data_IF_763668038629
#
_entry.id   IF_763668038629
#
_cell.length_a   1.000
_cell.length_b   1.000
_cell.length_c   1.000
_cell.angle_alpha   90.00
_cell.angle_beta   90.00
_cell.angle_gamma   90.00
#
_symmetry.space_group_name_H-M   'P 1'
#
loop_
_entity.id
_entity.type
_entity.pdbx_description
1 polymer ?
#
# COMPACT_ATOMS: atom_id res chain seq x y z
N UNK A 1 37.26 -20.06 -22.98
CA UNK A 1 37.36 -21.21 -22.48
C UNK A 1 35.90 -21.43 -21.97
N UNK A 2 35.52 -20.66 -21.25
CA UNK A 2 34.33 -20.56 -20.09
C UNK A 2 32.91 -20.73 -21.28
N UNK A 3 32.51 -20.08 -22.31
CA UNK A 3 31.24 -19.96 -23.08
C UNK A 3 31.37 -21.71 -23.35
N UNK A 4 31.96 -22.29 -23.49
CA UNK A 4 31.53 -23.95 -23.81
C UNK A 4 30.61 -24.58 -23.45
N UNK A 5 31.09 -24.29 -21.80
CA UNK A 5 30.54 -25.14 -20.46
C UNK A 5 29.10 -24.82 -20.33
N UNK A 6 28.74 -23.19 -20.40
CA UNK A 6 27.39 -23.17 -20.23
C UNK A 6 26.19 -23.61 -21.00
N UNK A 7 26.56 -23.71 -22.16
CA UNK A 7 26.03 -24.50 -23.49
C UNK A 7 25.81 -25.88 -23.29
N UNK A 8 26.56 -26.88 -22.78
CA UNK A 8 26.18 -27.81 -22.48
C UNK A 8 25.42 -28.01 -20.81
N UNK A 9 25.71 -27.02 -19.99
CA UNK A 9 24.79 -27.06 -19.01
C UNK A 9 23.37 -26.84 -19.56
N UNK A 10 22.85 -25.80 -20.11
CA UNK A 10 21.47 -25.63 -20.81
C UNK A 10 20.98 -26.82 -21.68
N UNK A 11 21.85 -27.40 -22.36
CA UNK A 11 21.09 -28.65 -23.27
C UNK A 11 20.53 -29.63 -22.58
N UNK A 12 21.78 -30.10 -21.46
CA UNK A 12 21.58 -31.01 -20.41
C UNK A 12 20.09 -30.91 -19.75
N UNK A 13 19.80 -29.43 -19.82
CA UNK A 13 18.62 -28.85 -18.68
C UNK A 13 16.67 -28.93 -19.45
N UNK A 14 17.14 -28.54 -20.36
CA UNK A 14 16.31 -28.21 -21.66
C UNK A 14 16.05 -29.83 -22.18
N UNK A 15 16.96 -30.86 -22.37
CA UNK A 15 16.67 -32.19 -23.41
C UNK A 15 16.39 -32.91 -22.55
N UNK A 16 16.25 -33.18 -20.99
CA UNK A 16 16.57 -34.67 -20.40
C UNK A 16 14.35 -34.70 -20.68
N UNK A 17 14.61 -35.92 -20.98
CA UNK A 17 13.30 -36.79 -21.33
C UNK A 17 12.67 -37.19 -19.90
N UNK A 18 11.58 -36.43 -19.98
CA UNK A 18 10.42 -36.39 -18.80
C UNK A 18 9.41 -37.37 -18.76
N UNK A 19 9.51 -38.69 -18.58
CA UNK A 19 8.38 -39.50 -18.32
C UNK A 19 7.27 -38.54 -17.97
N UNK A 20 6.05 -38.78 -18.73
CA UNK A 20 4.85 -38.20 -18.53
C UNK A 20 3.52 -39.07 -17.50
N UNK A 21 3.21 -38.25 -16.44
CA UNK A 21 2.12 -39.06 -16.29
C UNK A 21 1.39 -37.36 -15.18
N UNK A 22 0.43 -36.79 -15.92
CA UNK A 22 -0.73 -36.06 -15.55
C UNK A 22 -0.37 -34.33 -15.58
N UNK A 23 -1.57 -33.74 -16.77
CA UNK A 23 -2.03 -32.64 -15.72
C UNK A 23 -1.74 -31.24 -16.72
N UNK A 24 -2.53 -31.17 -17.14
CA UNK A 24 -2.60 -29.50 -17.76
C UNK A 24 -2.04 -28.71 -16.96
N UNK A 25 -2.37 -28.48 -15.70
CA UNK A 25 -1.62 -27.79 -14.60
C UNK A 25 0.21 -27.64 -14.13
N UNK A 26 0.63 -29.37 -14.63
CA UNK A 26 1.96 -29.16 -14.47
C UNK A 26 2.54 -28.65 -15.86
N UNK A 27 2.01 -28.42 -17.00
CA UNK A 27 2.20 -27.48 -18.60
C UNK A 27 2.47 -26.26 -18.24
N UNK A 28 1.77 -25.83 -17.32
CA UNK A 28 1.48 -24.11 -17.08
C UNK A 28 2.51 -23.75 -15.96
N UNK A 29 3.00 -24.37 -15.28
CA UNK A 29 4.25 -23.89 -14.07
C UNK A 29 5.54 -24.46 -14.80
N UNK A 30 5.65 -25.65 -15.55
CA UNK A 30 6.74 -25.18 -16.07
C UNK A 30 7.17 -24.16 -17.09
N UNK A 31 6.21 -23.74 -17.78
CA UNK A 31 6.64 -23.05 -19.13
C UNK A 31 6.60 -21.56 -18.41
N UNK A 32 6.25 -21.22 -17.29
CA UNK A 32 6.17 -20.05 -15.94
C UNK A 32 7.36 -19.81 -15.65
N UNK A 33 8.12 -20.99 -15.25
CA UNK A 33 9.82 -20.98 -14.85
C UNK A 33 10.66 -20.98 -16.11
N UNK A 34 10.53 -21.31 -16.96
CA UNK A 34 11.18 -21.17 -18.18
C UNK A 34 10.70 -20.05 -18.39
N UNK A 35 9.83 -19.62 -18.69
CA UNK A 35 9.79 -17.89 -18.90
C UNK A 35 10.43 -16.81 -18.22
N UNK A 36 10.35 -17.27 -16.95
CA UNK A 36 11.04 -16.66 -15.66
C UNK A 36 12.51 -16.50 -15.79
N UNK A 37 13.28 -17.85 -16.15
CA UNK A 37 14.81 -18.07 -16.60
C UNK A 37 15.31 -17.69 -17.68
N UNK A 38 14.35 -17.83 -18.93
CA UNK A 38 14.65 -16.86 -20.40
C UNK A 38 14.81 -15.45 -20.03
N UNK A 39 14.31 -14.90 -19.28
CA UNK A 39 14.18 -13.20 -18.71
C UNK A 39 15.15 -12.99 -17.73
N UNK A 40 15.83 -13.97 -16.90
CA UNK A 40 17.01 -13.97 -16.34
C UNK A 40 18.20 -14.00 -16.90
N UNK A 41 17.86 -15.04 -17.83
CA UNK A 41 19.44 -15.50 -18.58
C UNK A 41 19.29 -13.92 -19.74
N UNK A 42 18.40 -13.49 -20.69
CA UNK A 42 18.53 -12.44 -20.93
C UNK A 42 18.96 -11.34 -20.79
N UNK A 43 18.76 -11.01 -19.40
CA UNK A 43 19.71 -10.07 -18.47
C UNK A 43 20.82 -10.01 -18.22
N UNK A 44 21.60 -11.44 -18.44
CA UNK A 44 23.16 -11.52 -18.24
C UNK A 44 23.82 -11.00 -19.04
N UNK A 45 23.61 -11.04 -20.70
CA UNK A 45 24.39 -10.46 -21.45
C UNK A 45 24.33 -9.00 -22.67
N UNK A 46 23.79 -8.09 -21.14
CA UNK A 46 23.86 -6.62 -21.62
C UNK A 46 25.36 -6.15 -20.65
N UNK A 47 26.44 -6.16 -21.36
CA UNK A 47 27.36 -5.44 -20.48
C UNK A 47 27.52 -4.02 -20.56
N UNK A 48 26.56 -4.05 -19.71
CA UNK A 48 27.16 -2.48 -19.79
C UNK A 48 27.39 -2.00 -18.38
N UNK A 49 27.66 -1.15 -17.91
CA UNK A 49 28.02 -0.33 -16.64
C UNK A 49 26.96 -0.16 -15.94
N UNK A 50 26.80 -1.11 -15.03
CA UNK A 50 25.65 -1.51 -13.83
C UNK A 50 26.35 -1.05 -12.65
N UNK A 51 25.79 -0.01 -12.56
CA UNK A 51 26.03 1.14 -11.74
C UNK A 51 25.19 0.82 -9.89
N UNK A 52 25.50 -0.25 -9.73
CA UNK A 52 25.42 -0.88 -7.93
C UNK A 52 25.54 -0.01 -7.11
N UNK A 53 24.32 0.12 -6.57
CA UNK A 53 25.23 1.10 -5.05
C UNK A 53 23.80 0.79 -4.20
N UNK A 54 23.93 0.20 -3.02
CA UNK A 54 23.07 -0.34 -2.19
C UNK A 54 21.77 0.55 -1.83
N UNK A 55 20.48 0.35 -2.13
CA UNK A 55 19.62 0.82 -2.20
C UNK A 55 18.76 1.85 -3.13
N UNK A 56 19.70 1.59 -4.17
CA UNK A 56 19.56 2.57 -5.65
C UNK A 56 18.83 1.37 -6.39
N UNK A 57 18.93 0.13 -6.33
CA UNK A 57 18.21 -0.98 -7.26
C UNK A 57 19.16 -1.98 -7.18
N UNK A 58 18.86 -3.35 -7.58
CA UNK A 58 19.87 -4.62 -7.75
C UNK A 58 20.50 -4.16 -9.22
N UNK A 59 20.09 -3.80 -10.09
CA UNK A 59 19.87 -3.82 -11.60
C UNK A 59 19.35 -1.82 -11.76
N UNK A 60 20.36 -1.24 -12.73
CA UNK A 60 20.49 -0.13 -13.35
C UNK A 60 20.43 -0.14 -14.87
N UNK A 61 19.62 0.31 -15.50
CA UNK A 61 20.18 0.17 -17.30
C UNK A 61 19.68 1.40 -18.14
N UNK A 62 20.26 1.82 -18.78
CA UNK A 62 20.19 2.94 -19.29
C UNK A 62 20.66 2.70 -20.86
N UNK A 63 19.42 2.71 -22.10
CA UNK A 63 19.72 1.79 -23.31
C UNK A 63 20.71 3.47 -23.99
N UNK A 64 21.42 2.73 -24.58
CA UNK A 64 22.70 3.86 -25.40
C UNK A 64 21.99 5.12 -25.94
N UNK A 65 21.17 5.15 -26.72
CA UNK A 65 20.40 5.93 -27.17
C UNK A 65 19.74 6.84 -25.99
N UNK A 66 19.56 6.72 -25.01
CA UNK A 66 18.82 7.29 -24.11
C UNK A 66 17.43 7.24 -23.91
N UNK A 67 16.95 6.32 -24.81
CA UNK A 67 15.18 6.41 -25.39
C UNK A 67 14.59 5.30 -24.32
N UNK A 68 15.17 4.46 -23.37
CA UNK A 68 14.49 3.68 -22.80
C UNK A 68 15.52 3.50 -20.88
N UNK A 69 15.02 3.69 -20.25
CA UNK A 69 15.41 3.16 -18.83
C UNK A 69 15.08 1.83 -17.93
N UNK A 70 15.33 1.29 -17.24
CA UNK A 70 15.31 0.23 -16.41
C UNK A 70 15.94 0.15 -15.07
N UNK A 71 15.22 -0.03 -14.11
CA UNK A 71 15.40 -0.37 -12.41
C UNK A 71 15.06 -1.26 -11.97
N UNK A 72 15.42 -2.23 -11.36
CA UNK A 72 15.04 -3.40 -11.12
C UNK A 72 15.41 -3.54 -9.36
N UNK A 73 14.65 -3.65 -8.48
CA UNK A 73 14.66 -3.75 -7.29
C UNK A 73 13.87 -4.59 -6.60
N UNK A 74 14.32 -5.26 -5.18
CA UNK A 74 13.43 -6.41 -4.63
C UNK A 74 13.56 -5.28 -3.12
N UNK A 75 12.15 -6.01 -2.18
CA UNK A 75 12.22 -5.52 -0.93
C UNK A 75 11.99 -6.92 -0.48
N UNK A 76 12.47 -7.40 0.59
CA UNK A 76 11.68 -8.41 2.06
C UNK A 76 11.77 -7.43 3.21
N UNK A 77 10.50 -8.13 3.78
CA UNK A 77 10.54 -7.62 5.18
C UNK A 77 9.96 -9.03 6.14
N UNK A 78 10.73 -9.35 6.81
CA UNK A 78 10.49 -10.43 8.20
C UNK A 78 9.73 -9.67 9.34
N UNK A 79 8.44 -10.43 9.41
CA UNK A 79 7.66 -9.94 11.09
C UNK A 79 7.67 -11.05 11.84
N UNK A 80 8.13 -10.39 13.50
CA UNK A 80 7.76 -11.18 14.03
C UNK A 80 6.71 -10.65 14.95
N UNK A 81 5.47 -11.01 15.44
CA UNK A 81 4.22 -10.74 15.74
C UNK A 81 4.08 -12.01 17.18
N UNK A 82 3.60 -11.01 18.75
CA UNK A 82 3.14 -11.61 19.59
C UNK A 82 1.91 -10.75 20.12
N UNK A 83 0.77 -11.09 20.30
CA UNK A 83 -0.52 -10.94 20.27
C UNK A 83 -1.17 -11.40 21.90
N UNK A 84 -1.27 -10.48 22.87
CA UNK A 84 -1.77 -10.97 23.98
C UNK A 84 -3.30 -10.20 24.46
N UNK A 85 -4.17 -10.45 25.09
CA UNK A 85 -5.63 -10.21 25.96
C UNK A 85 -5.00 -9.78 27.50
N UNK A 86 -5.53 -8.49 27.55
CA UNK A 86 -5.01 -8.23 28.80
C UNK A 86 -6.08 -7.91 29.41
N UNK A 87 -6.79 -8.24 30.63
CA UNK A 87 -8.08 -8.36 31.72
C UNK A 87 -7.65 -7.56 32.88
N UNK A 88 -8.73 -6.95 33.65
CA UNK A 88 -8.22 -6.24 34.98
C UNK A 88 -7.97 -7.36 35.82
N UNK A 89 -9.00 -8.91 35.98
CA UNK A 89 -9.23 -9.47 36.98
C UNK A 89 -7.58 -10.47 36.54
N UNK A 90 -7.51 -11.25 35.33
CA UNK A 90 -6.66 -12.04 34.63
C UNK A 90 -5.39 -11.60 34.22
N UNK A 91 -5.21 -10.16 34.72
CA UNK A 91 -3.71 -9.90 34.02
C UNK A 91 -3.20 -10.21 32.80
N UNK A 92 -1.97 -10.22 32.23
CA UNK A 92 -2.03 -10.95 30.75
C UNK A 92 -2.26 -12.41 30.77
N UNK A 93 -2.63 -12.77 29.55
CA UNK A 93 -3.82 -13.71 29.06
C UNK A 93 -3.19 -14.21 27.58
N UNK A 94 -3.35 -15.57 27.23
CA UNK A 94 -3.81 -15.67 26.13
C UNK A 94 -2.89 -16.07 24.68
N UNK A 95 -1.74 -16.15 25.20
CA UNK A 95 -0.69 -15.20 23.74
C UNK A 95 -0.41 -16.40 22.80
N UNK A 96 -0.45 -15.37 21.69
CA UNK A 96 0.00 -15.98 19.89
C UNK A 96 0.95 -16.01 19.51
N UNK A 97 1.55 -16.48 19.16
CA UNK A 97 3.13 -16.07 18.06
C UNK A 97 3.48 -16.42 16.94
N UNK A 98 3.96 -15.84 15.90
CA UNK A 98 3.98 -15.89 14.31
C UNK A 98 5.69 -15.51 14.01
N UNK A 99 6.01 -16.54 13.33
CA UNK A 99 6.94 -15.52 12.51
C UNK A 99 6.57 -15.29 10.58
N UNK A 100 6.75 -14.10 10.08
CA UNK A 100 6.10 -13.98 8.74
C UNK A 100 6.73 -13.66 7.57
N UNK A 101 6.65 -13.64 6.48
CA UNK A 101 7.07 -13.29 5.73
C UNK A 101 5.81 -11.78 5.30
N UNK A 102 6.24 -10.55 6.26
CA UNK A 102 5.15 -9.27 6.00
C UNK A 102 4.90 -9.09 4.05
N UNK A 103 5.78 -8.76 4.23
CA UNK A 103 5.80 -8.52 2.26
C UNK A 103 7.24 -9.27 1.84
N UNK A 104 7.42 -9.54 0.17
CA UNK A 104 7.88 -9.57 -0.42
C UNK A 104 7.72 -8.63 -1.64
N UNK A 105 8.44 -7.75 -2.44
CA UNK A 105 8.00 -7.26 -3.65
C UNK A 105 8.90 -7.35 -4.99
N UNK A 106 9.03 -7.08 -5.94
CA UNK A 106 9.64 -7.06 -6.76
C UNK A 106 9.04 -5.93 -7.29
N UNK A 107 10.00 -4.94 -8.00
CA UNK A 107 9.23 -3.59 -8.36
C UNK A 107 10.82 -3.49 -9.65
N UNK A 108 10.09 -3.03 -10.52
CA UNK A 108 10.57 -2.47 -12.29
C UNK A 108 10.14 -0.79 -12.07
N UNK A 109 11.04 -0.23 -12.50
CA UNK A 109 10.84 1.52 -13.04
C UNK A 109 11.73 2.24 -13.87
N UNK A 110 11.25 2.69 -14.65
CA UNK A 110 12.06 3.66 -15.22
C UNK A 110 11.29 4.50 -16.26
N UNK A 111 11.83 4.81 -17.34
CA UNK A 111 11.10 5.81 -18.27
C UNK A 111 11.16 5.21 -19.45
N UNK A 112 10.04 6.01 -20.55
CA UNK A 112 10.21 4.97 -21.95
C UNK A 112 10.15 6.57 -22.51
N UNK A 113 10.95 6.26 -24.43
CA UNK A 113 10.76 7.09 -25.21
C UNK A 113 11.54 8.62 -24.78
N UNK A 114 11.31 9.20 -23.54
CA UNK A 114 11.95 10.11 -22.75
C UNK A 114 11.12 9.99 -21.57
N UNK A 115 12.43 11.17 -20.69
CA UNK A 115 11.95 11.15 -19.23
C UNK A 115 11.04 11.63 -18.54
N UNK A 116 10.15 11.80 -19.44
CA UNK A 116 8.88 12.87 -19.24
C UNK A 116 7.48 11.56 -19.11
N UNK A 117 7.66 10.13 -19.86
CA UNK A 117 6.83 9.40 -19.67
C UNK A 117 7.84 7.82 -18.88
N UNK A 118 7.41 8.07 -17.77
CA UNK A 118 7.87 6.82 -16.51
C UNK A 118 6.97 6.09 -16.31
N UNK A 119 7.30 4.74 -16.54
CA UNK A 119 6.92 4.03 -15.98
C UNK A 119 7.06 3.13 -14.49
N UNK A 120 6.03 2.37 -13.73
CA UNK A 120 6.00 1.73 -12.36
C UNK A 120 5.30 0.45 -12.80
N UNK A 121 5.63 -0.86 -12.40
CA UNK A 121 5.04 -1.78 -11.75
C UNK A 121 5.86 -2.58 -10.96
N UNK A 122 5.30 -2.72 -9.61
CA UNK A 122 5.18 -3.49 -8.65
C UNK A 122 4.34 -4.66 -8.49
N UNK A 123 4.86 -5.93 -7.93
CA UNK A 123 4.62 -6.85 -7.60
C UNK A 123 4.74 -7.63 -6.30
N UNK A 124 3.41 -7.46 -5.74
CA UNK A 124 3.53 -8.78 -4.45
C UNK A 124 3.42 -10.39 -4.54
N UNK A 125 4.37 -10.47 -3.72
CA UNK A 125 4.59 -12.00 -4.02
C UNK A 125 4.55 -13.01 -2.43
N UNK A 126 4.04 -12.28 -1.24
CA UNK A 126 3.67 -12.60 0.14
C UNK A 126 2.75 -12.77 0.11
N UNK A 127 1.68 -13.71 0.71
CA UNK A 127 0.45 -14.01 1.15
C UNK A 127 -0.65 -13.07 1.99
N UNK A 128 -0.22 -12.09 2.13
CA UNK A 128 -0.73 -10.71 2.87
C UNK A 128 -0.58 -9.79 1.89
N UNK A 129 0.37 -9.64 0.71
CA UNK A 129 0.23 -9.18 -0.74
C UNK A 129 -0.44 -9.39 -1.06
N UNK A 130 -0.57 -10.81 -1.87
CA UNK A 130 -1.88 -11.25 -2.62
C UNK A 130 -2.97 -11.32 -2.14
N UNK A 131 -3.14 -11.05 -1.13
CA UNK A 131 -4.96 -10.93 -0.51
C UNK A 131 -5.74 -12.09 -0.37
N UNK A 132 -6.94 -11.95 0.08
CA UNK A 132 -7.92 -13.13 -0.29
C UNK A 132 -8.82 -13.47 -2.23
N UNK A 133 -9.00 -14.40 -2.51
CA UNK A 133 -9.66 -14.45 -3.57
C UNK A 133 -10.95 -13.79 -3.19
N UNK A 134 -11.79 -13.95 -4.41
CA UNK A 134 -13.49 -13.26 -4.10
C UNK A 134 -13.82 -13.44 -5.62
N UNK A 135 -15.04 -13.42 -5.75
CA UNK A 135 -15.83 -13.96 -6.74
C UNK A 135 -15.64 -13.55 -7.75
N UNK A 136 -14.96 -11.87 -8.05
CA UNK A 136 -14.78 -11.01 -9.51
C UNK A 136 -13.27 -11.13 -9.33
N UNK A 137 -12.75 -11.79 -8.51
CA UNK A 137 -10.95 -11.46 -9.02
C UNK A 137 -10.42 -13.44 -8.88
N UNK A 138 -11.09 -13.91 -9.02
CA UNK A 138 -10.89 -15.65 -8.44
C UNK A 138 -9.33 -16.24 -9.83
N UNK A 139 -9.81 -15.17 -11.27
CA UNK A 139 -9.10 -15.98 -12.77
C UNK A 139 -7.62 -15.05 -12.32
N UNK A 140 -7.27 -14.38 -11.21
CA UNK A 140 -6.06 -13.80 -11.41
C UNK A 140 -5.34 -13.82 -9.70
N UNK A 141 -4.52 -13.96 -9.92
CA UNK A 141 -3.75 -13.93 -8.49
C UNK A 141 -3.66 -12.00 -8.41
N UNK A 142 -4.09 -11.77 -6.85
CA UNK A 142 -3.65 -10.16 -6.73
C UNK A 142 -2.22 -9.67 -6.64
N UNK A 143 -1.77 -10.17 -7.33
CA UNK A 143 -0.20 -9.44 -7.22
C UNK A 143 0.24 -8.47 -7.76
N UNK A 144 -0.40 -7.86 -8.36
CA UNK A 144 -0.07 -6.79 -9.20
C UNK A 144 -0.41 -5.41 -7.88
N UNK A 145 0.21 -4.89 -7.60
CA UNK A 145 0.24 -3.63 -6.97
C UNK A 145 0.19 -2.35 -7.59
N UNK A 146 1.62 -2.07 -8.45
CA UNK A 146 1.16 -1.04 -9.37
C UNK A 146 1.60 -1.65 -10.96
N UNK A 147 0.54 -1.11 -11.79
CA UNK A 147 1.12 -0.87 -13.23
C UNK A 147 0.49 0.16 -13.76
N UNK A 148 1.31 0.84 -13.86
CA UNK A 148 0.79 2.27 -14.13
C UNK A 148 2.34 3.03 -14.79
N UNK A 149 1.73 4.29 -15.89
CA UNK A 149 2.37 5.24 -16.75
C UNK A 149 2.14 6.61 -16.22
N UNK A 150 3.15 7.32 -16.22
CA UNK A 150 3.56 8.99 -15.91
C UNK A 150 4.08 9.29 -16.99
N UNK A 151 2.82 10.14 -17.53
CA UNK A 151 3.06 11.14 -18.46
C UNK A 151 3.38 12.79 -18.31
N UNK A 152 4.25 13.41 -17.85
CA UNK A 152 4.46 14.50 -17.71
C UNK A 152 4.23 15.63 -19.42
N UNK A 153 3.48 16.12 -20.00
CA UNK A 153 2.57 16.22 -20.85
C UNK A 153 3.03 17.82 -20.94
N UNK A 154 3.10 18.43 -19.59
CA UNK A 154 3.49 19.92 -19.56
C UNK A 154 3.99 20.10 -18.23
N UNK A 155 4.50 21.40 -18.54
CA UNK A 155 5.52 21.73 -17.15
C UNK A 155 5.27 21.08 -16.09
N UNK A 156 4.42 21.40 -15.11
CA UNK A 156 3.67 21.26 -13.83
C UNK A 156 2.69 19.96 -14.27
N UNK A 157 2.17 19.42 -15.10
CA UNK A 157 1.18 18.54 -15.55
C UNK A 157 1.66 17.15 -15.73
N UNK A 158 0.81 16.36 -14.90
CA UNK A 158 1.41 14.87 -15.26
C UNK A 158 -0.07 14.03 -15.16
N UNK A 159 0.11 13.53 -16.30
CA UNK A 159 -1.40 12.41 -16.35
C UNK A 159 -0.56 11.24 -16.06
N UNK A 160 -1.30 10.41 -15.08
CA UNK A 160 -0.81 8.91 -14.40
C UNK A 160 -2.08 7.86 -15.18
N UNK A 161 -1.83 6.86 -15.96
CA UNK A 161 -2.72 5.70 -16.65
C UNK A 161 -2.42 4.34 -15.73
N UNK A 162 -3.26 3.81 -15.56
CA UNK A 162 -3.11 2.34 -14.45
C UNK A 162 -3.28 2.23 -13.11
N UNK A 163 -3.09 0.99 -13.06
CA UNK A 163 -3.26 0.90 -11.49
C UNK A 163 -1.92 0.97 -10.68
N UNK A 164 -2.74 2.12 -9.66
CA UNK A 164 -1.94 2.54 -8.76
C UNK A 164 -2.47 3.33 -7.77
N UNK A 165 -2.07 4.04 -6.44
CA UNK A 165 -2.55 4.14 -5.32
C UNK A 165 -2.92 5.75 -5.60
N UNK A 166 -4.19 5.63 -5.22
CA UNK A 166 -5.45 6.93 -5.30
C UNK A 166 -4.46 8.08 -4.42
N UNK A 167 -4.80 9.28 -4.57
CA UNK A 167 -4.32 10.34 -4.14
C UNK A 167 -5.14 10.34 -2.32
N UNK A 168 -4.71 9.26 -1.89
CA UNK A 168 -5.90 9.12 -0.82
C UNK A 168 -5.12 9.83 0.73
N UNK A 169 -5.62 9.40 1.75
CA UNK A 169 -5.40 9.74 2.86
C UNK A 169 -2.98 9.56 2.93
N UNK A 170 -2.45 10.23 3.92
CA UNK A 170 -1.46 10.31 4.03
C UNK A 170 -0.49 9.38 4.49
N UNK A 171 -0.91 8.74 5.13
CA UNK A 171 -0.50 6.89 5.66
C UNK A 171 -0.40 6.12 4.38
N UNK A 172 -1.46 6.37 3.82
CA UNK A 172 -1.08 5.04 2.55
C UNK A 172 -0.69 5.41 1.53
N UNK A 173 -0.65 6.77 0.76
CA UNK A 173 0.21 7.58 -0.35
C UNK A 173 2.16 7.56 -0.03
N UNK A 174 2.25 7.54 1.78
CA UNK A 174 3.43 6.84 2.11
C UNK A 174 3.95 5.50 1.79
N UNK A 175 4.79 5.80 1.19
CA UNK A 175 5.47 3.88 1.24
C UNK A 175 5.41 3.18 1.85
N UNK A 176 4.58 1.79 2.33
CA UNK A 176 5.06 0.83 3.60
C UNK A 176 6.87 0.53 4.04
N UNK A 177 7.43 1.03 2.78
CA UNK A 177 8.80 0.83 3.54
C UNK A 177 9.43 1.99 4.03
N UNK A 178 8.73 3.34 3.90
CA UNK A 178 8.93 4.53 4.42
C UNK A 178 8.08 5.01 6.03
N UNK A 179 7.72 3.67 6.57
CA UNK A 179 7.10 4.00 7.58
C UNK A 179 8.11 3.85 8.84
N UNK A 180 7.72 4.70 10.17
CA UNK A 180 8.31 5.21 11.16
C UNK A 180 8.22 3.71 12.26
N UNK A 181 6.93 3.36 12.04
CA UNK A 181 6.64 2.36 13.09
C UNK A 181 6.49 0.89 12.10
N UNK A 182 6.20 -0.74 12.67
CA UNK A 182 6.11 -1.49 11.90
C UNK A 182 5.26 -1.47 10.94
N UNK A 183 3.99 -1.11 11.78
CA UNK A 183 3.03 -1.23 10.41
C UNK A 183 1.62 0.22 10.26
N UNK A 184 1.01 0.29 10.01
CA UNK A 184 -0.03 1.39 9.93
C UNK A 184 -0.67 1.96 10.63
N UNK A 185 -1.57 2.52 11.20
CA UNK A 185 -2.64 3.10 12.20
C UNK A 185 -3.97 2.16 11.82
N UNK A 186 -4.69 2.19 13.00
CA UNK A 186 -5.83 1.66 12.86
C UNK A 186 -6.97 2.28 11.87
N UNK A 187 -6.54 4.22 11.89
CA UNK A 187 -7.04 4.66 11.10
C UNK A 187 -7.04 4.51 9.22
N UNK A 188 -6.01 4.37 9.09
CA UNK A 188 -5.46 3.66 7.88
C UNK A 188 -6.01 2.06 7.45
N UNK A 189 -6.14 1.19 8.51
CA UNK A 189 -6.57 0.08 8.64
C UNK A 189 -8.48 0.14 8.28
N UNK A 190 -8.86 1.16 8.88
CA UNK A 190 -10.48 1.56 8.58
C UNK A 190 -10.98 1.70 7.60
N UNK A 191 -9.99 3.24 7.37
CA UNK A 191 -10.90 4.35 6.59
C UNK A 191 -10.17 4.30 5.03
N UNK A 192 -9.05 4.10 4.92
CA UNK A 192 -8.23 3.89 3.66
C UNK A 192 -8.91 3.67 2.61
N UNK A 193 -8.19 4.71 1.53
CA UNK A 193 -8.33 4.50 0.16
C UNK A 193 -7.16 4.25 -0.64
N UNK A 194 -6.96 2.69 -1.62
CA UNK A 194 -6.13 2.21 -2.06
C UNK A 194 -5.88 2.37 -3.29
N UNK A 195 -5.01 1.14 -4.18
CA UNK A 195 -5.08 1.52 -5.04
C UNK A 195 -6.20 0.97 -6.02
N UNK A 196 -6.26 1.58 -7.16
CA UNK A 196 -7.57 1.20 -8.25
C UNK A 196 -6.55 0.98 -9.66
N UNK A 197 -7.67 0.92 -10.56
CA UNK A 197 -7.21 1.01 -12.31
C UNK A 197 -7.90 2.62 -12.52
N UNK A 198 -7.27 3.61 -12.92
CA UNK A 198 -7.82 4.63 -13.46
C UNK A 198 -6.90 5.66 -14.12
N UNK A 199 -7.37 6.58 -14.44
CA UNK A 199 -6.27 8.10 -14.32
C UNK A 199 -6.61 9.04 -13.05
N UNK A 200 -4.92 9.73 -13.06
CA UNK A 200 -4.83 10.49 -12.01
C UNK A 200 -4.32 11.46 -12.56
N UNK A 201 -4.93 13.26 -12.96
CA UNK A 201 -4.76 14.52 -13.17
C UNK A 201 -3.55 14.81 -11.96
N UNK A 202 -2.54 15.35 -12.48
CA UNK A 202 -1.61 15.76 -11.41
C UNK A 202 -0.92 17.11 -11.28
N UNK A 203 -0.79 18.02 -10.82
CA UNK A 203 -0.42 19.61 -10.93
C UNK A 203 0.32 19.75 -9.87
N UNK A 204 1.33 20.76 -10.01
CA UNK A 204 1.63 21.63 -8.86
C UNK A 204 2.26 23.06 -9.41
N UNK A 205 2.59 23.84 -8.22
CA UNK A 205 2.88 25.42 -8.61
C UNK A 205 3.53 25.88 -7.48
N UNK A 206 3.90 26.99 -7.51
CA UNK A 206 4.64 28.02 -6.27
C UNK A 206 4.23 28.81 -6.19
N UNK A 207 3.79 29.54 -5.29
CA UNK A 207 3.40 30.57 -5.35
C UNK A 207 4.88 31.61 -4.33
N UNK A 208 4.89 32.91 -4.54
CA UNK A 208 5.98 33.35 -4.47
C UNK A 208 7.13 32.46 -4.45
N UNK A 209 8.45 33.02 -3.22
CA UNK A 209 9.65 31.59 -3.31
C UNK A 209 9.37 30.46 -2.70
N UNK A 210 8.17 30.04 -2.15
CA UNK A 210 8.77 29.17 -1.24
C UNK A 210 7.15 28.15 -0.78
N UNK A 211 6.24 28.72 -0.82
CA UNK A 211 4.70 28.20 -0.89
C UNK A 211 4.16 27.12 -2.26
N UNK A 212 4.25 26.04 -1.24
CA UNK A 212 4.13 24.99 -3.04
C UNK A 212 2.69 24.71 -2.74
N UNK A 213 1.87 24.62 -3.48
CA UNK A 213 0.83 24.28 -4.01
C UNK A 213 0.61 22.53 -4.92
N UNK A 214 0.27 21.34 -4.57
CA UNK A 214 -0.50 20.54 -5.63
C UNK A 214 -1.56 19.99 -5.34
N UNK A 215 -2.11 19.80 -6.40
CA UNK A 215 -3.50 19.19 -6.74
C UNK A 215 -4.13 18.38 -7.38
N UNK A 216 -4.61 16.93 -7.15
CA UNK A 216 -4.79 16.10 -7.52
C UNK A 216 -5.89 15.46 -7.34
N UNK A 217 -6.58 15.19 -8.72
CA UNK A 217 -7.52 14.55 -9.10
C UNK A 217 -7.63 13.02 -9.66
N UNK A 218 -8.09 12.11 -9.25
CA UNK A 218 -8.62 10.91 -9.74
C UNK A 218 -9.71 10.47 -10.24
N UNK A 219 -10.24 10.13 -11.52
CA UNK A 219 -11.18 8.89 -11.83
C UNK A 219 -10.91 7.65 -12.02
N UNK A 220 -10.89 6.57 -11.05
CA UNK A 220 -10.81 5.29 -11.45
C UNK A 220 -11.99 4.06 -11.16
N UNK A 221 -11.91 2.85 -11.01
CA UNK A 221 -12.93 1.78 -11.10
C UNK A 221 -14.08 1.77 -10.30
N UNK A 222 -13.38 1.91 -8.80
CA UNK A 222 -14.13 1.62 -7.37
C UNK A 222 -14.04 0.75 -6.55
N UNK A 223 -13.66 -0.36 -7.65
CA UNK A 223 -13.96 -1.76 -6.88
C UNK A 223 -12.43 -2.14 -6.08
N UNK A 224 -11.67 -1.51 -6.58
CA UNK A 224 -9.96 -1.54 -5.97
C UNK A 224 -8.91 -2.65 -7.10
N UNK A 225 -7.99 -2.87 -7.08
CA UNK A 225 -6.79 -3.60 -8.02
C UNK A 225 -7.07 -5.03 -8.19
N UNK A 226 -6.72 -4.91 -9.81
CA UNK A 226 -6.75 -6.30 -10.38
C UNK A 226 -8.07 -7.04 -10.45
N UNK A 227 -9.07 -6.08 -10.95
CA UNK A 227 -10.21 -6.41 -11.36
C UNK A 227 -10.36 -7.13 -12.61
N UNK A 228 -10.81 -8.04 -12.80
CA UNK A 228 -11.33 -9.06 -14.31
C UNK A 228 -12.21 -9.07 -15.14
N UNK A 229 -12.87 -8.45 -14.48
CA UNK A 229 -14.73 -8.16 -14.82
C UNK A 229 -15.18 -6.92 -14.88
N UNK A 230 -16.26 -7.15 -15.36
CA UNK A 230 -17.49 -5.43 -15.32
C UNK A 230 -17.27 -4.68 -14.15
N UNK A 231 -17.14 -3.26 -14.28
CA UNK A 231 -17.05 -2.37 -12.81
C UNK A 231 -18.94 -2.74 -12.62
N UNK A 232 -18.94 -2.86 -11.23
CA UNK A 232 -20.54 -3.42 -10.39
C UNK A 232 -21.47 -1.99 -10.14
N UNK A 233 -20.40 -0.99 -9.85
CA UNK A 233 -20.61 0.16 -9.01
C UNK A 233 -20.53 1.23 -10.24
N UNK A 234 -20.24 2.46 -9.64
CA UNK A 234 -20.37 3.77 -10.40
C UNK A 234 -18.58 3.63 -10.33
N UNK A 235 -17.85 5.24 -10.70
CA UNK A 235 -16.65 5.15 -10.60
C UNK A 235 -16.55 5.99 -9.16
N UNK A 236 -15.09 5.80 -9.08
CA UNK A 236 -14.50 6.54 -7.99
C UNK A 236 -13.97 7.85 -8.17
N UNK A 237 -14.22 8.66 -7.83
CA UNK A 237 -13.41 10.44 -7.64
C UNK A 237 -12.58 10.57 -6.32
N UNK A 238 -11.48 11.00 -6.42
CA UNK A 238 -11.20 11.13 -5.70
C UNK A 238 -10.27 12.63 -5.79
N UNK A 239 -10.38 13.73 -4.92
CA UNK A 239 -9.67 14.76 -5.07
C UNK A 239 -9.12 15.54 -3.77
N UNK A 240 -7.20 15.87 -4.39
CA UNK A 240 -6.81 15.92 -2.92
C UNK A 240 -5.94 17.56 -3.32
N UNK A 241 -5.65 18.44 -2.38
CA UNK A 241 -5.14 19.14 -2.23
C UNK A 241 -3.77 19.27 -1.35
N UNK A 242 -2.65 19.55 -1.47
CA UNK A 242 -1.58 19.59 -0.66
C UNK A 242 -0.45 21.22 -0.59
N UNK A 243 -0.61 21.49 0.69
CA UNK A 243 0.00 23.45 0.89
C UNK A 243 1.30 22.86 1.47
N UNK A 244 2.51 22.93 1.16
CA UNK A 244 3.30 23.43 1.74
C UNK A 244 3.85 24.40 2.22
N UNK A 245 3.45 25.44 3.27
CA UNK A 245 3.63 27.02 3.38
C UNK A 245 5.23 26.85 3.05
N UNK A 246 6.11 25.94 3.77
CA UNK A 246 7.71 26.01 4.14
C UNK A 246 8.36 25.88 2.82
N UNK A 247 8.09 25.62 1.85
CA UNK A 247 8.57 24.76 0.64
C UNK A 247 8.74 23.16 0.69
N UNK A 248 8.95 22.82 -0.12
CA UNK A 248 9.34 21.38 -0.36
C UNK A 248 10.48 20.92 0.63
N UNK A 249 9.90 19.85 1.30
CA UNK A 249 10.74 19.00 2.00
C UNK A 249 12.18 17.97 1.18
N UNK A 250 12.95 18.14 1.82
CA UNK A 250 14.18 17.78 1.49
C UNK A 250 13.91 16.17 0.87
N UNK A 251 14.49 15.35 -0.33
CA UNK A 251 13.78 14.12 -1.12
C UNK A 251 12.42 13.59 -0.92
N UNK A 252 12.00 14.25 -0.87
CA UNK A 252 10.32 14.05 -0.69
C UNK A 252 10.30 13.74 0.09
N UNK A 253 10.39 14.25 1.81
CA UNK A 253 10.18 14.18 2.77
C UNK A 253 8.77 13.56 3.22
N UNK A 254 7.82 14.69 2.64
CA UNK A 254 6.76 15.07 2.88
C UNK A 254 5.87 13.19 2.92
N UNK A 255 6.48 12.49 1.41
CA UNK A 255 6.36 11.17 1.91
C UNK A 255 6.68 10.02 2.27
N UNK A 256 7.58 10.61 2.97
CA UNK A 256 8.23 9.56 4.07
C UNK A 256 8.09 9.94 5.60
N UNK A 257 8.21 8.78 6.23
CA UNK A 257 7.99 8.73 8.10
C UNK A 257 9.45 8.98 8.71
N UNK A 258 9.28 9.53 9.97
CA UNK A 258 10.46 10.21 10.09
C UNK A 258 11.38 11.11 9.83
N UNK A 259 12.01 11.87 10.34
CA UNK A 259 13.17 12.93 9.76
C UNK A 259 14.58 12.59 9.41
N UNK A 260 14.52 11.70 8.59
CA UNK A 260 15.77 11.08 8.42
C UNK A 260 17.20 11.36 7.40
N UNK A 261 16.22 13.34 7.12
CA UNK A 261 17.15 14.13 6.72
C UNK A 261 17.31 15.25 7.53
N UNK A 262 16.78 15.18 8.53
CA UNK A 262 16.99 16.24 9.79
C UNK A 262 16.95 17.55 9.21
N UNK A 263 15.60 18.09 8.45
CA UNK A 263 15.47 19.25 7.57
C UNK A 263 16.49 20.33 8.49
N UNK A 264 16.65 21.31 8.00
CA UNK A 264 17.38 22.26 8.81
C UNK A 264 15.99 23.45 9.22
N UNK A 265 15.65 23.40 8.63
CA UNK A 265 13.82 24.69 8.95
C UNK A 265 13.00 23.76 8.58
N UNK A 266 12.26 24.24 9.32
CA UNK A 266 11.30 23.80 9.85
C UNK A 266 10.53 23.27 8.62
N UNK A 267 9.67 22.16 8.60
CA UNK A 267 9.16 22.12 7.08
C UNK A 267 7.30 21.38 7.40
N UNK A 268 6.62 21.69 6.87
CA UNK A 268 4.98 21.56 7.05
C UNK A 268 4.73 21.01 5.65
N UNK A 269 3.25 20.26 5.89
CA UNK A 269 2.80 19.88 4.43
C UNK A 269 1.32 19.62 5.34
N UNK A 270 0.50 20.03 5.04
CA UNK A 270 -0.72 20.46 4.95
C UNK A 270 -1.68 19.67 4.15
N UNK A 271 -2.81 19.16 4.25
CA UNK A 271 -3.59 18.52 3.19
C UNK A 271 -5.24 18.36 3.52
N UNK A 272 -5.94 18.32 2.26
CA UNK A 272 -7.33 18.07 2.33
C UNK A 272 -7.40 17.00 0.97
N UNK A 273 -8.34 15.72 1.26
CA UNK A 273 -8.79 14.60 0.36
C UNK A 273 -10.51 14.68 0.32
N UNK A 274 -11.39 14.61 -0.47
CA UNK A 274 -12.17 14.11 -0.94
C UNK A 274 -12.18 13.11 -2.00
N UNK A 275 -13.19 12.07 -1.40
CA UNK A 275 -13.05 10.96 -2.18
C UNK A 275 -14.73 10.72 -2.34
N UNK A 276 -15.19 9.72 -3.46
CA UNK A 276 -16.81 9.89 -3.72
C UNK A 276 -16.67 8.64 -4.07
N UNK A 277 -17.22 7.57 -4.25
CA UNK A 277 -17.32 6.27 -4.74
C UNK A 277 -18.47 5.66 -5.13
N UNK A 278 -19.29 5.94 -6.24
CA UNK A 278 -20.54 6.27 -6.79
C UNK A 278 -20.87 4.38 -6.82
N UNK A 279 -22.11 4.56 -5.96
CA UNK A 279 -22.93 2.79 -5.86
C UNK A 279 -21.28 2.33 -5.73
N UNK A 280 -20.79 2.47 -4.60
CA UNK A 280 -19.69 1.35 -4.07
C UNK A 280 -20.63 0.34 -3.70
N UNK A 281 -20.19 -1.02 -3.90
CA UNK A 281 -20.09 -2.58 -3.75
C UNK A 281 -19.34 -2.72 -2.81
N UNK A 282 -18.66 -2.22 -2.06
CA UNK A 282 -17.87 -2.91 -1.07
C UNK A 282 -18.10 -2.30 0.29
N UNK A 283 -17.64 -2.87 1.64
CA UNK A 283 -18.25 -2.15 2.60
C UNK A 283 -17.26 -1.08 3.65
N UNK A 284 -15.94 -1.07 2.57
CA UNK A 284 -15.39 0.15 3.01
C UNK A 284 -14.59 1.18 1.92
N UNK A 285 -15.40 1.64 0.95
CA UNK A 285 -15.11 1.71 -0.68
C UNK A 285 -14.44 1.15 -1.49
N UNK A 286 -13.36 1.14 -1.97
CA UNK A 286 -12.64 0.38 -2.82
C UNK A 286 -12.01 -0.68 -2.21
N UNK A 287 -12.36 -0.58 -0.83
CA UNK A 287 -11.51 -1.56 0.14
C UNK A 287 -12.60 -2.59 0.30
N UNK A 288 -12.02 -3.82 1.18
CA UNK A 288 -13.20 -4.47 2.12
C UNK A 288 -13.57 -5.60 1.33
N UNK A 289 -14.69 -6.44 1.51
CA UNK A 289 -15.18 -6.80 1.34
C UNK A 289 -16.84 -6.48 -0.02
N UNK A 290 -17.44 -7.27 -0.72
CA UNK A 290 -18.33 -7.19 -1.89
C UNK A 290 -19.42 -7.59 -0.57
N UNK A 291 -20.27 -6.56 -0.69
CA UNK A 291 -21.54 -6.59 -0.16
C UNK A 291 -22.81 -7.26 -0.59
N UNK A 292 -22.88 -8.85 -0.79
CA UNK A 292 -23.12 -9.53 -1.92
C UNK A 292 -24.59 -10.47 -0.81
N UNK A 293 -25.80 -10.31 -1.76
CA UNK A 293 -26.90 -10.94 -1.35
C UNK A 293 -27.35 -11.77 -2.39
N UNK A 294 -28.46 -12.35 -1.84
CA UNK A 294 -28.95 -13.72 -2.73
C UNK A 294 -30.75 -13.50 -2.45
N UNK A 295 -31.36 -12.85 -3.32
CA UNK A 295 -32.63 -12.66 -3.08
C UNK A 295 -33.77 -13.90 -2.90
N UNK A 296 -35.58 -13.80 -2.58
CA UNK A 296 -36.05 -14.58 -2.69
C UNK A 296 -36.20 -15.22 -3.59
N UNK A 297 -35.79 -14.99 -5.12
CA UNK A 297 -36.17 -15.91 -5.84
C UNK A 297 -34.76 -16.65 -6.72
N UNK A 298 -33.73 -16.64 -5.60
CA UNK A 298 -32.37 -16.96 -5.83
C UNK A 298 -31.64 -16.02 -6.80
N UNK A 299 -31.57 -14.88 -7.14
CA UNK A 299 -30.83 -14.10 -7.73
C UNK A 299 -29.73 -13.93 -7.26
N UNK A 300 -28.47 -13.62 -7.37
CA UNK A 300 -27.05 -12.74 -6.77
C UNK A 300 -27.70 -11.71 -7.30
N UNK A 301 -27.10 -10.83 -6.13
CA UNK A 301 -26.81 -9.46 -6.62
C UNK A 301 -26.03 -8.59 -5.29
N UNK A 302 -25.67 -7.72 -5.47
CA UNK A 302 -25.39 -6.59 -4.37
C UNK A 302 -25.72 -5.11 -4.13
N UNK A 303 -25.86 -5.25 -3.03
CA UNK A 303 -25.77 -4.05 -2.25
C UNK A 303 -25.07 -2.89 -2.60
N UNK A 304 -25.46 -1.63 -3.29
CA UNK A 304 -25.11 -0.75 -3.76
C UNK A 304 -25.18 0.85 -3.00
N UNK A 305 -24.07 1.88 -3.11
CA UNK A 305 -24.18 3.18 -2.15
C UNK A 305 -23.74 3.87 -2.12
N UNK A 306 -23.69 5.27 -2.27
CA UNK A 306 -22.89 6.37 -2.41
C UNK A 306 -21.59 6.02 -1.42
N UNK A 307 -20.52 6.27 -0.86
CA UNK A 307 -19.86 7.03 -0.09
C UNK A 307 -18.74 7.50 -0.35
N UNK A 308 -19.01 8.46 1.00
CA UNK A 308 -18.07 9.92 0.97
C UNK A 308 -16.86 9.50 2.12
N UNK A 309 -15.74 10.39 1.27
CA UNK A 309 -14.89 9.90 2.60
C UNK A 309 -14.03 11.04 2.14
N UNK A 310 -14.10 12.03 3.65
CA UNK A 310 -13.02 13.47 3.95
C UNK A 310 -11.66 12.92 4.71
N UNK A 311 -10.58 12.72 4.28
CA UNK A 311 -9.74 12.94 4.89
C UNK A 311 -8.74 14.46 4.94
N UNK A 312 -8.36 15.01 6.19
CA UNK A 312 -7.29 15.84 6.60
C UNK A 312 -5.93 15.24 7.55
N UNK A 313 -5.06 15.71 6.82
CA UNK A 313 -3.84 15.66 6.82
C UNK A 313 -3.17 16.35 7.26
N UNK A 314 -1.46 16.51 8.21
CA UNK A 314 -0.47 17.51 8.26
C UNK A 314 1.32 16.28 8.78
N UNK A 315 2.09 16.59 7.97
CA UNK A 315 3.34 15.91 8.49
C UNK A 315 4.17 17.62 8.61
N UNK A 316 5.05 17.58 9.96
CA UNK A 316 5.82 18.22 10.09
C UNK A 316 7.49 18.07 10.60
N UNK A 317 8.33 18.14 9.97
CA UNK A 317 9.77 17.99 10.26
C UNK A 317 10.83 19.31 10.63
N UNK A 318 11.11 18.84 11.69
CA UNK A 318 12.49 19.91 11.80
C UNK A 318 13.69 19.10 12.60
N UNK A 319 14.66 19.38 12.28
CA UNK A 319 16.12 18.72 13.44
C UNK A 319 15.98 17.51 13.55
N UNK A 320 15.51 16.25 12.91
CA UNK A 320 15.03 15.09 13.27
C UNK A 320 13.75 14.57 13.71
N UNK A 321 13.24 15.96 14.31
CA UNK A 321 11.62 15.53 15.04
C UNK A 321 11.06 15.78 13.70
N UNK A 322 9.71 14.66 14.21
CA UNK A 322 8.65 14.73 13.31
C UNK A 322 7.45 14.55 13.76
N UNK A 323 6.04 14.86 12.89
CA UNK A 323 4.70 14.78 13.50
C UNK A 323 4.32 14.68 12.35
N UNK A 324 3.07 13.60 12.46
CA UNK A 324 1.90 12.89 11.12
C UNK A 324 0.95 13.42 12.32
N UNK A 325 -0.20 14.21 11.67
CA UNK A 325 -1.81 13.95 12.13
C UNK A 325 -2.52 13.71 10.88
N UNK A 326 -3.59 12.94 11.18
CA UNK A 326 -4.32 12.00 10.54
C UNK A 326 -6.04 12.27 10.52
N UNK A 327 -7.01 12.96 10.15
CA UNK A 327 -8.12 12.50 10.57
C UNK A 327 -9.02 12.04 8.88
N UNK A 328 -10.21 11.01 9.59
CA UNK A 328 -10.37 10.72 8.59
C UNK A 328 -12.00 10.59 9.01
N UNK A 329 -13.28 11.08 8.09
CA UNK A 329 -14.98 10.89 8.34
C UNK A 329 -15.43 10.25 6.90
N UNK A 330 -15.90 8.76 7.13
CA UNK A 330 -16.77 8.32 6.20
C UNK A 330 -18.23 8.11 6.16
N UNK A 331 -19.38 8.78 5.43
CA UNK A 331 -20.42 8.71 5.24
C UNK A 331 -21.04 7.96 4.28
N UNK A 332 -22.42 6.98 4.04
CA UNK A 332 -22.76 6.79 2.54
C UNK A 332 -24.08 7.14 3.09
N UNK A 333 -24.85 6.91 1.76
CA UNK A 333 -26.33 7.58 1.46
C UNK A 333 -27.16 6.99 2.12
N UNK A 334 -26.98 5.40 2.11
CA UNK A 334 -27.40 4.00 2.76
C UNK A 334 -26.51 3.44 3.15
N UNK A 335 -26.33 3.75 4.77
CA UNK A 335 -25.02 2.99 5.32
C UNK A 335 -25.55 1.41 5.68
N UNK A 336 -26.88 1.01 5.89
CA UNK A 336 -27.08 -0.20 6.26
C UNK A 336 -28.50 -0.31 5.20
N UNK A 337 -28.16 -1.70 4.27
CA UNK A 337 -29.53 -2.07 3.99
C UNK A 337 -29.74 -3.59 3.69
N UNK A 338 -30.60 -3.87 3.72
CA UNK A 338 -31.56 -5.69 4.09
C UNK A 338 -32.35 -5.90 3.06
N UNK A 339 -32.10 -7.39 2.77
CA UNK A 339 -32.47 -8.25 1.68
C UNK A 339 -32.91 -9.40 2.11
N UNK A 340 -34.12 -10.11 2.17
CA UNK A 340 -34.74 -11.37 2.68
C UNK A 340 -34.93 -12.35 1.25
N UNK A 341 -33.78 -13.49 1.46
CA UNK A 341 -34.05 -14.49 0.74
C UNK A 341 -34.86 -15.29 0.53
N UNK A 342 -35.16 -16.57 -0.25
CA UNK A 342 -36.47 -17.47 -0.61
C UNK A 342 -36.35 -18.32 0.97
N UNK A 343 -34.92 -18.42 1.72
CA UNK A 343 -35.40 -19.33 3.10
C UNK A 343 -35.23 -18.46 4.00
N UNK A 344 -35.82 -17.50 3.88
CA UNK A 344 -36.01 -16.44 4.88
C UNK A 344 -34.62 -16.07 5.72
N UNK A 345 -33.28 -16.23 5.05
CA UNK A 345 -32.48 -15.61 5.23
C UNK A 345 -32.20 -13.88 4.74
N UNK A 346 -31.63 -13.47 5.89
CA UNK A 346 -31.33 -12.24 5.85
C UNK A 346 -30.10 -11.87 5.57
N UNK A 347 -29.91 -10.67 4.32
CA UNK A 347 -28.67 -11.00 3.77
C UNK A 347 -29.15 -9.12 4.48
N UNK A 348 -27.77 -8.58 4.71
CA UNK A 348 -27.29 -7.12 5.36
C UNK A 348 -26.49 -6.37 4.52
N UNK A 349 -26.29 -5.62 3.75
CA UNK A 349 -25.03 -4.62 3.47
C UNK A 349 -25.22 -3.79 4.20
N UNK A 350 -24.08 -3.50 4.80
CA UNK A 350 -23.75 -2.57 6.28
C UNK A 350 -22.18 -1.83 5.49
N UNK A 351 -21.78 -0.43 5.42
CA UNK A 351 -20.79 0.02 4.65
C UNK A 351 -19.87 0.70 6.15
N UNK A 352 -18.81 0.32 6.45
CA UNK A 352 -18.23 0.69 7.65
C UNK A 352 -17.98 2.54 7.72
N UNK A 353 -18.72 3.20 8.11
CA UNK A 353 -19.02 4.56 8.22
C UNK A 353 -18.45 5.01 9.43
N UNK A 354 -18.15 6.45 9.92
CA UNK A 354 -17.42 7.49 11.11
C UNK A 354 -16.33 7.50 11.44
N UNK A 355 -15.49 8.21 12.27
CA UNK A 355 -14.53 9.24 11.94
C UNK A 355 -13.22 7.82 12.68
N UNK A 356 -12.02 8.68 12.38
CA UNK A 356 -11.11 8.42 12.62
C UNK A 356 -9.75 9.39 12.90
N UNK A 357 -9.05 9.36 14.06
CA UNK A 357 -7.86 10.23 14.51
C UNK A 357 -6.66 9.04 14.64
N UNK A 358 -5.99 9.96 13.78
CA UNK A 358 -4.09 9.17 13.90
C UNK A 358 -3.12 10.44 14.60
N UNK A 359 -2.38 9.91 15.34
CA UNK A 359 -1.31 11.28 15.76
C UNK A 359 -0.11 10.20 16.06
N UNK A 360 0.60 10.58 15.21
CA UNK A 360 2.06 10.03 15.39
C UNK A 360 3.31 10.65 15.63
N UNK A 361 3.65 10.96 16.33
CA UNK A 361 5.58 11.76 16.63
C UNK A 361 6.82 11.12 16.73
N UNK A 362 7.86 11.31 16.43
CA UNK A 362 9.16 10.99 16.72
C UNK A 362 10.06 11.54 16.64
N UNK A 363 11.47 11.11 17.48
CA UNK A 363 12.67 12.02 17.27
C UNK A 363 14.04 11.07 16.53
N UNK A 364 14.45 11.44 16.19
CA UNK A 364 15.76 10.43 15.40
C UNK A 364 16.68 11.34 16.20
N UNK A 365 17.75 10.56 16.64
CA UNK A 365 18.96 10.49 17.11
C UNK A 365 20.21 10.79 16.43
N UNK A 366 21.19 11.47 16.70
CA UNK A 366 22.27 11.54 15.53
C UNK A 366 22.93 9.92 15.31
N UNK A 367 22.86 9.10 16.17
CA UNK A 367 23.29 7.85 15.53
C UNK A 367 22.52 6.77 14.91
N UNK A 368 21.04 7.34 14.05
CA UNK A 368 20.08 7.13 13.85
C UNK A 368 19.11 5.69 14.06
N UNK A 369 19.00 6.14 15.58
CA UNK A 369 18.00 5.40 16.48
C UNK A 369 17.12 6.63 16.66
N UNK A 370 15.65 5.68 16.24
CA UNK A 370 14.49 6.87 16.43
C UNK A 370 13.11 6.16 17.49
N UNK A 371 12.69 6.96 18.43
CA UNK A 371 12.04 6.77 18.96
C UNK A 371 10.42 7.52 18.23
N UNK A 372 9.45 6.85 18.41
CA UNK A 372 8.32 6.82 18.10
C UNK A 372 6.92 6.71 18.52
N UNK A 373 6.47 7.16 18.92
CA UNK A 373 4.87 6.91 19.45
C UNK A 373 3.48 7.54 18.53
N UNK A 374 2.53 6.90 18.88
CA UNK A 374 1.15 6.81 17.94
C UNK A 374 0.23 6.61 18.68
N UNK A 375 -0.59 7.66 18.63
CA UNK A 375 -2.94 7.36 19.32
C UNK A 375 -2.98 7.52 18.01
N UNK A 376 -4.32 6.56 18.51
CA UNK A 376 -5.03 6.32 17.30
C UNK A 376 -6.36 6.02 17.64
N UNK A 377 -7.76 6.75 17.19
CA UNK A 377 -8.70 6.57 17.90
C UNK A 377 -9.66 6.09 16.61
N UNK A 378 -10.84 5.02 16.92
CA UNK A 378 -11.44 5.00 16.01
C UNK A 378 -12.72 5.09 15.90
N UNK A 379 -13.74 5.88 15.65
CA UNK A 379 -15.29 6.00 16.17
C UNK A 379 -16.18 5.39 14.97
N UNK A 380 -16.17 4.25 15.58
CA UNK A 380 -17.42 3.74 14.32
C UNK A 380 -18.68 4.25 14.27
N UNK A 381 -19.40 4.20 13.26
CA UNK A 381 -20.96 5.05 13.07
C UNK A 381 -21.70 4.13 13.85
N UNK A 382 -23.07 4.21 14.45
CA UNK A 382 -23.51 3.63 15.44
C UNK A 382 -24.63 2.42 14.54
N UNK A 383 -24.26 2.87 13.13
CA UNK A 383 -25.32 1.82 11.94
C UNK A 383 -24.19 0.61 11.65
N UNK A 384 -23.04 0.79 12.52
CA UNK A 384 -22.44 -0.34 11.59
C UNK A 384 -21.91 -1.68 13.02
N UNK A 385 -23.06 -1.11 14.22
CA UNK A 385 -22.49 -1.76 15.44
C UNK A 385 -21.89 -2.21 15.59
N UNK A 386 -20.37 -1.30 15.55
CA UNK A 386 -19.12 -1.46 16.07
C UNK A 386 -18.67 -0.49 17.26
N UNK A 387 -17.77 -1.17 18.45
CA UNK A 387 -17.50 -0.36 18.88
C UNK A 387 -16.02 0.76 18.77
N UNK A 388 -15.88 1.37 19.35
CA UNK A 388 -14.95 2.62 19.85
C UNK A 388 -13.81 2.07 20.06
N UNK A 389 -12.66 1.88 19.25
CA UNK A 389 -11.41 1.73 19.43
C UNK A 389 -10.70 2.39 20.00
N UNK A 390 -9.19 2.72 20.71
CA UNK A 390 -8.40 3.70 20.90
C UNK A 390 -6.83 2.39 20.83
N UNK A 391 -5.95 3.19 20.35
CA UNK A 391 -4.63 2.01 20.31
C UNK A 391 -3.56 3.54 20.43
N UNK A 392 -2.99 2.73 21.30
CA UNK A 392 -1.38 3.37 21.86
C UNK A 392 -0.25 2.59 21.26
N UNK A 393 0.80 3.04 20.83
CA UNK A 393 1.95 2.59 20.02
C UNK A 393 3.32 3.41 20.44
N UNK A 394 4.28 2.55 21.19
CA UNK A 394 5.53 3.01 21.00
C UNK A 394 6.31 2.09 20.50
N UNK A 395 7.33 3.00 19.78
CA UNK A 395 8.01 2.36 18.92
C UNK A 395 9.46 2.53 18.54
N UNK A 396 10.55 1.71 18.31
CA UNK A 396 12.01 2.04 18.32
C UNK A 396 12.51 1.83 17.15
N UNK A 397 13.34 2.24 16.37
CA UNK A 397 13.79 2.08 14.94
C UNK A 397 15.11 2.40 14.89
N UNK A 398 15.90 1.48 14.16
CA UNK A 398 17.28 1.47 14.16
C UNK A 398 17.40 2.12 12.47
N UNK A 399 17.84 2.72 11.88
CA UNK A 399 17.93 2.84 10.13
C UNK A 399 19.47 2.64 10.01
N UNK A 400 20.00 1.50 9.50
CA UNK A 400 21.00 1.07 9.13
C UNK A 400 21.33 2.08 7.84
N UNK A 401 20.71 1.86 6.83
CA UNK A 401 20.81 2.96 5.66
C UNK A 401 19.51 3.29 5.31
N UNK A 402 19.20 4.57 5.89
CA UNK A 402 17.93 5.05 6.12
C UNK A 402 16.98 3.96 5.62
N UNK A 403 15.61 4.49 4.91
CA UNK A 403 14.25 3.28 5.13
C UNK A 403 15.05 2.00 4.48
N UNK A 404 16.14 2.08 4.13
CA UNK A 404 16.29 0.94 3.15
C UNK A 404 16.94 -0.08 3.65
N UNK A 405 17.58 -0.14 4.84
CA UNK A 405 18.15 -1.50 5.80
C UNK A 405 17.94 -0.51 7.01
N UNK A 406 16.81 -1.10 7.43
CA UNK A 406 16.14 -1.22 9.08
C UNK A 406 15.66 -2.10 9.82
N UNK A 407 15.83 -2.19 11.43
CA UNK A 407 15.16 -3.18 12.32
C UNK A 407 14.36 -1.93 13.04
N UNK A 408 13.19 -2.58 13.16
CA UNK A 408 12.47 -2.05 14.23
C UNK A 408 11.17 -2.82 15.03
N UNK A 409 11.06 -2.03 16.03
CA UNK A 409 10.23 -2.89 17.31
C UNK A 409 9.31 -1.96 17.65
N UNK A 410 8.10 -2.50 17.87
CA UNK A 410 6.66 -1.99 18.50
C UNK A 410 6.10 -2.65 19.79
N UNK A 411 5.38 -1.80 20.66
CA UNK A 411 4.62 -2.44 21.57
C UNK A 411 3.25 -1.64 21.61
N UNK A 412 1.87 -2.35 21.04
CA UNK A 412 0.53 -1.62 20.78
C UNK A 412 -0.16 -2.47 21.87
N UNK A 413 -1.23 -1.28 22.82
CA UNK A 413 -2.35 -1.59 23.73
C UNK A 413 -3.27 -1.16 23.02
N UNK A 414 -4.27 -1.18 23.00
CA UNK A 414 -5.60 -1.18 22.02
C UNK A 414 -6.35 -1.70 23.17
N UNK A 415 -6.99 -0.55 23.44
CA UNK A 415 -8.65 -0.47 24.29
C UNK A 415 -9.95 -0.80 23.19
N UNK A 416 -11.04 -1.61 24.03
CA UNK A 416 -12.40 -0.92 22.87
C UNK A 416 -13.17 -0.95 24.12
N UNK A 417 -13.96 -0.01 23.57
CA UNK A 417 -15.22 0.96 25.10
C UNK A 417 -16.22 -0.29 25.00
N UNK A 418 -16.04 0.10 26.40
CA UNK A 418 -17.09 -0.85 26.97
C UNK A 418 -16.50 -2.38 27.34
N UNK A 419 -15.60 -2.58 27.12
CA UNK A 419 -15.11 -3.84 27.41
C UNK A 419 -13.90 -3.70 28.20
N UNK A 420 -13.73 -4.92 29.24
CA UNK A 420 -12.85 -4.51 30.32
C UNK A 420 -11.30 -5.79 29.57
N UNK A 421 -12.00 -6.02 28.50
CA UNK A 421 -10.39 -6.63 27.41
C UNK A 421 -9.85 -6.08 26.67
N UNK A 422 -8.77 -5.66 27.12
CA UNK A 422 -7.46 -4.73 25.96
C UNK A 422 -6.93 -6.00 25.13
N UNK A 423 -5.94 -5.53 23.92
CA UNK A 423 -5.16 -6.10 23.40
C UNK A 423 -3.46 -5.48 23.37
N UNK A 424 -2.82 -6.84 23.44
CA UNK A 424 -1.85 -6.03 23.40
C UNK A 424 -1.14 -6.87 22.40
N UNK A 425 0.35 -6.02 21.46
CA UNK A 425 0.88 -6.30 20.29
C UNK A 425 2.09 -6.30 20.87
N UNK A 426 3.19 -7.06 20.80
CA UNK A 426 4.71 -6.95 20.46
C UNK A 426 5.00 -7.32 18.41
N UNK A 427 5.68 -6.27 18.00
CA UNK A 427 5.94 -6.90 17.10
C UNK A 427 7.58 -6.22 16.90
N UNK A 428 8.13 -6.93 16.00
CA UNK A 428 10.09 -7.29 16.06
C UNK A 428 10.08 -7.11 14.16
N UNK A 429 10.38 -6.53 13.85
CA UNK A 429 10.49 -6.32 12.10
C UNK A 429 12.08 -6.13 11.57
N UNK A 430 12.21 -6.76 10.41
CA UNK A 430 13.37 -6.42 9.70
C UNK A 430 13.13 -5.96 7.84
N UNK A 431 13.20 -4.76 7.66
CA UNK A 431 13.24 -4.11 6.36
C UNK A 431 14.22 -4.05 5.51
N UNK A 432 14.50 -5.08 4.32
CA UNK A 432 15.67 -5.32 3.50
C UNK A 432 14.69 -4.09 1.98
N UNK A 433 15.14 -3.56 1.49
CA UNK A 433 14.94 -2.89 0.21
C UNK A 433 16.33 -2.32 -0.40
N UNK A 434 15.98 -3.17 -1.52
CA UNK A 434 17.45 -2.17 -2.90
C UNK A 434 16.98 -1.66 -3.68
#
# INVERSE_FOLDING_TARGET
MCIANVKCVLNDIIFAPLKTNNSYKDKMKKNSVVILLTILASVAFAQEKVNTKFGKGLYNVIAEDSSWSMKFAMRFQSLYIGEWNVNESDGVSGGTSQFLMRRSRLKFGGFIVSPNIVYKAEFGISNKDLGKVDSRNNMAPKMILDAVIKWKFHKNFTLWAGQTKLPGNRERVVSSANMQLVDRSLLNKRYNIDRDMGFQLRHNFTIGDNFVVRDMISCSQGEGRNLVQDNLGGYQWTSRVELLPFGKFQSKGDYSCGDLKREDKPKLSIAATYDFNDRAVKDRSNQGSYMQYTDKWGNEGYFMTNIHTIFVDAMFKYKGFSLMAEFADRTADEANQTVYGADSAVYTGSVYTGTGLNLQAGYLLKNNWEFAGRYTQINPAATTGKDTHAQYTFGISKYVVGHKLKVQTDVSYMTTEGSDDSDLMYRLQFDLHF
#
